data_IF_130077108169
#
_entry.id   IF_130077108169
#
_cell.length_a   1.000
_cell.length_b   1.000
_cell.length_c   1.000
_cell.angle_alpha   90.00
_cell.angle_beta   90.00
_cell.angle_gamma   90.00
#
_symmetry.space_group_name_H-M   'P 1'
#
loop_
_entity.id
_entity.type
_entity.pdbx_description
1 polymer ?
#
# COMPACT_ATOMS: atom_id res chain seq x y z
N UNK A 1 -18.20 7.15 4.78
CA UNK A 1 -17.48 6.71 6.04
C UNK A 1 -16.17 6.60 5.01
N UNK A 2 -14.94 7.55 5.98
CA UNK A 2 -13.68 7.44 5.78
C UNK A 2 -13.08 6.92 4.50
N UNK A 3 -12.97 8.62 3.49
CA UNK A 3 -11.92 8.85 2.49
C UNK A 3 -11.20 9.07 3.02
N UNK A 4 -10.06 8.31 3.06
CA UNK A 4 -8.62 8.97 3.58
C UNK A 4 -7.58 8.97 2.48
N UNK A 5 -7.95 10.66 2.01
CA UNK A 5 -7.22 10.41 0.75
C UNK A 5 -5.87 10.28 0.97
N UNK A 6 -4.84 9.79 1.79
CA UNK A 6 -3.34 9.52 2.32
C UNK A 6 -3.17 8.11 1.72
N UNK A 7 -1.75 8.16 1.33
CA UNK A 7 -1.12 7.01 0.71
C UNK A 7 -1.21 6.03 2.30
N UNK A 8 -1.03 4.59 1.98
CA UNK A 8 -0.87 3.63 2.84
C UNK A 8 0.17 2.49 2.87
N UNK A 9 0.97 2.76 3.68
CA UNK A 9 1.88 2.04 3.96
C UNK A 9 2.25 0.98 5.04
N UNK A 10 2.35 -0.56 4.52
CA UNK A 10 2.18 -1.48 5.65
C UNK A 10 4.36 -1.98 6.00
N UNK A 11 4.40 -1.74 6.36
CA UNK A 11 5.57 -2.33 6.76
C UNK A 11 5.84 -3.89 7.34
N UNK A 12 6.44 -4.52 5.81
CA UNK A 12 6.46 -5.89 5.48
C UNK A 12 7.70 -6.26 5.92
N UNK A 13 8.53 -6.43 7.19
CA UNK A 13 9.28 -7.14 8.13
C UNK A 13 8.77 -8.78 7.69
N UNK A 14 10.20 -9.18 6.83
CA UNK A 14 10.90 -10.63 6.59
C UNK A 14 9.42 -11.08 6.05
N UNK A 15 8.54 -10.60 5.14
CA UNK A 15 7.28 -11.07 4.27
C UNK A 15 6.19 -11.43 5.40
N UNK A 16 6.07 -10.95 6.48
CA UNK A 16 4.66 -11.00 7.11
C UNK A 16 3.78 -10.56 6.55
N UNK A 17 3.66 -9.58 5.76
CA UNK A 17 2.51 -8.50 4.97
C UNK A 17 2.56 -9.43 3.75
N UNK A 18 3.35 -10.38 3.15
CA UNK A 18 2.81 -10.76 1.58
C UNK A 18 2.01 -11.15 1.26
N UNK A 19 1.07 -12.27 2.01
CA UNK A 19 0.16 -13.14 1.87
C UNK A 19 -1.44 -11.82 2.14
N UNK A 20 -0.81 -10.46 2.79
CA UNK A 20 -1.30 -9.34 2.77
C UNK A 20 -1.62 -8.82 1.32
N UNK A 21 -0.47 -8.55 0.44
CA UNK A 21 0.03 -7.75 -0.28
C UNK A 21 -1.15 -8.94 -1.62
N UNK A 22 -1.10 -10.47 -1.56
CA UNK A 22 -1.42 -11.46 -2.15
C UNK A 22 -3.26 -10.78 -2.07
N UNK A 23 -3.70 -10.51 -0.95
CA UNK A 23 -5.35 -10.50 -0.46
C UNK A 23 -5.39 -9.35 -1.67
N UNK A 24 -5.19 -8.47 -1.25
CA UNK A 24 -5.29 -6.65 -2.08
C UNK A 24 -5.15 -7.13 -3.57
N UNK A 25 -4.27 -8.05 -4.42
CA UNK A 25 -4.46 -8.65 -5.50
C UNK A 25 -5.79 -9.23 -5.73
N UNK A 26 -5.89 -9.53 -5.24
CA UNK A 26 -7.02 -10.61 -5.24
C UNK A 26 -8.52 -9.53 -5.53
N UNK A 27 -8.72 -8.96 -4.22
CA UNK A 27 -9.70 -7.84 -4.52
C UNK A 27 -9.45 -7.15 -5.51
N UNK A 28 -8.34 -6.83 -6.33
CA UNK A 28 -8.44 -6.34 -7.56
C UNK A 28 -8.91 -6.52 -8.57
N UNK A 29 -8.26 -8.09 -8.81
CA UNK A 29 -8.95 -9.40 -9.43
C UNK A 29 -10.69 -9.56 -9.52
N UNK A 30 -10.76 -9.16 -8.29
CA UNK A 30 -12.57 -9.69 -8.31
C UNK A 30 -13.52 -8.05 -7.84
N UNK A 31 -13.18 -7.47 -8.32
CA UNK A 31 -13.38 -5.84 -8.40
C UNK A 31 -13.92 -5.44 -7.31
N UNK A 32 -13.51 -5.95 -6.14
CA UNK A 32 -13.91 -5.20 -4.66
C UNK A 32 -12.99 -4.29 -4.46
N UNK A 33 -12.41 -3.92 -4.67
CA UNK A 33 -10.76 -2.93 -5.15
C UNK A 33 -10.44 -2.37 -6.52
N UNK A 34 -10.70 -0.88 -6.25
CA UNK A 34 -9.82 -0.18 -7.85
C UNK A 34 -8.47 -0.17 -7.99
N UNK A 35 -8.24 -0.28 -9.06
CA UNK A 35 -6.75 -0.46 -9.44
C UNK A 35 -5.98 1.27 -8.61
N UNK A 36 -6.51 2.12 -8.74
CA UNK A 36 -6.39 3.46 -8.38
C UNK A 36 -6.28 3.05 -6.49
N UNK A 37 -6.88 2.76 -6.05
CA UNK A 37 -6.89 2.26 -4.25
C UNK A 37 -5.97 1.10 -3.54
N UNK A 38 -5.74 0.23 -4.76
CA UNK A 38 -4.60 -0.78 -4.52
C UNK A 38 -3.28 0.23 -5.26
N UNK A 39 -3.17 1.42 -5.61
CA UNK A 39 -1.64 1.58 -5.86
C UNK A 39 -1.52 3.01 -4.99
N UNK A 40 -2.48 3.26 -4.31
CA UNK A 40 -2.40 3.93 -2.75
C UNK A 40 -1.51 3.22 -1.27
N UNK A 41 -1.90 1.65 -1.65
CA UNK A 41 -1.20 0.69 -0.64
C UNK A 41 -0.34 0.58 -1.09
N UNK A 42 0.77 0.66 -0.20
CA UNK A 42 2.35 0.28 -1.14
C UNK A 42 2.61 -0.93 0.46
N UNK A 43 3.43 -1.50 -0.05
CA UNK A 43 4.36 -2.38 1.03
C UNK A 43 5.78 -2.17 0.95
N UNK A 44 6.07 -1.58 2.08
CA UNK A 44 7.82 -1.12 2.38
C UNK A 44 8.53 -2.43 2.85
N UNK A 45 9.59 -3.02 2.97
CA UNK A 45 10.26 -4.02 3.47
C UNK A 45 11.56 -3.21 4.60
N UNK A 46 11.94 -1.61 3.95
CA UNK A 46 12.86 -1.35 4.96
C UNK A 46 12.25 0.16 5.46
N UNK A 47 12.81 0.79 6.66
CA UNK A 47 12.08 2.34 6.85
C UNK A 47 12.96 3.02 5.75
N UNK A 48 14.10 2.85 5.17
CA UNK A 48 14.06 3.94 4.48
C UNK A 48 13.31 3.93 2.72
N UNK A 49 12.54 2.88 2.45
CA UNK A 49 11.52 2.75 1.68
C UNK A 49 10.32 3.52 2.29
N UNK A 50 9.95 3.20 3.60
CA UNK A 50 8.83 4.09 4.37
C UNK A 50 9.19 5.59 3.89
N UNK A 51 10.26 5.99 4.20
CA UNK A 51 10.46 7.01 4.15
C UNK A 51 10.52 7.89 2.63
N UNK A 52 11.51 6.80 1.56
CA UNK A 52 11.04 7.63 0.13
C UNK A 52 9.83 7.68 -0.03
N UNK A 53 8.61 6.73 0.55
CA UNK A 53 7.35 6.77 -0.18
C UNK A 53 6.77 8.16 0.58
N UNK A 54 7.03 8.62 1.93
CA UNK A 54 6.51 9.58 2.31
C UNK A 54 6.89 11.01 1.82
N UNK A 55 8.19 10.97 1.12
CA UNK A 55 8.72 12.00 0.57
C UNK A 55 8.09 12.52 -0.66
N UNK A 56 8.18 11.08 -1.23
CA UNK A 56 7.48 11.35 -2.64
C UNK A 56 6.06 11.65 -2.53
N UNK A 57 4.97 11.18 -1.48
CA UNK A 57 3.95 11.89 -1.09
C UNK A 57 3.63 13.70 -1.15
N UNK A 58 4.76 14.03 -0.04
CA UNK A 58 4.58 15.18 0.70
C UNK A 58 4.75 16.80 -0.78
N UNK A 59 5.75 15.65 -1.85
CA UNK A 59 6.21 16.59 -3.29
C UNK A 59 5.18 16.98 -3.78
N UNK A 60 3.81 15.72 -3.84
CA UNK A 60 2.82 15.89 -4.87
C UNK A 60 1.86 17.38 -4.58
#
# INVERSE_FOLDING_TARGET
VGQTNGICIFYNMEGYYDHLEAFFDKMVETNLLSVEDRSRIHFAKTLAEIEALIEAYKKR
#
